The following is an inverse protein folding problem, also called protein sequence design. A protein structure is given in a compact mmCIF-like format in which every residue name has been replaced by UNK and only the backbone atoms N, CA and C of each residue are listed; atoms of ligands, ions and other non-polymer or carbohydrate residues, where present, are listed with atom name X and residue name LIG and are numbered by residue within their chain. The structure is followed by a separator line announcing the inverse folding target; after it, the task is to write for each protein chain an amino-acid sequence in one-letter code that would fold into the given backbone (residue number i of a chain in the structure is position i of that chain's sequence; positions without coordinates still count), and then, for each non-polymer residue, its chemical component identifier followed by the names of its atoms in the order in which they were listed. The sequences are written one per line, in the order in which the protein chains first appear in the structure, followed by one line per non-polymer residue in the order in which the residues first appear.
data_IF_592156019457
#
_entry.id   IF_592156019457
#
_cell.length_a   1.000
_cell.length_b   1.000
_cell.length_c   1.000
_cell.angle_alpha   90.00
_cell.angle_beta   90.00
_cell.angle_gamma   90.00
#
_symmetry.space_group_name_H-M   'P 1'
#
loop_
_entity.id
_entity.type
_entity.pdbx_description
1 polymer ?
#
# COMPACT_ATOMS: atom_id res chain seq x y z
N UNK A 1 11.70 21.69 -8.02
CA UNK A 1 12.07 20.67 -6.96
C UNK A 1 12.57 19.48 -7.86
N UNK A 2 11.85 19.12 -8.00
CA UNK A 2 11.98 17.25 -8.63
C UNK A 2 12.53 16.97 -9.90
N UNK A 3 13.25 18.45 -10.60
CA UNK A 3 14.06 18.31 -11.78
C UNK A 3 15.28 17.60 -11.98
N UNK A 4 16.12 17.56 -11.11
CA UNK A 4 17.89 17.35 -10.44
C UNK A 4 17.32 15.60 -10.96
N UNK A 5 18.22 15.22 -11.70
CA UNK A 5 18.97 13.50 -11.87
C UNK A 5 18.27 12.95 -10.57
N UNK A 6 17.90 11.87 -10.46
CA UNK A 6 17.88 10.71 -9.33
C UNK A 6 16.79 11.25 -7.98
N UNK A 7 16.75 12.73 -8.14
CA UNK A 7 16.21 13.15 -6.87
C UNK A 7 15.03 12.19 -6.27
N UNK A 8 14.26 11.72 -7.06
CA UNK A 8 13.13 10.48 -7.30
C UNK A 8 13.52 9.41 -6.32
N UNK A 9 14.91 8.83 -6.54
CA UNK A 9 15.86 7.75 -5.88
C UNK A 9 15.93 8.20 -4.25
N UNK A 10 16.17 9.35 -3.42
CA UNK A 10 16.18 10.14 -2.51
C UNK A 10 15.17 9.95 -1.76
N UNK A 11 13.74 9.82 -2.01
CA UNK A 11 12.47 9.37 -1.63
C UNK A 11 12.67 7.99 -0.76
N UNK A 12 13.52 7.54 -1.49
CA UNK A 12 13.85 6.16 -0.62
C UNK A 12 14.24 6.17 0.29
N UNK A 13 15.27 6.70 0.99
CA UNK A 13 16.26 7.24 2.22
C UNK A 13 15.31 7.25 3.38
N UNK A 14 14.82 8.21 3.59
CA UNK A 14 13.71 8.16 4.52
C UNK A 14 12.50 7.35 4.92
N UNK A 15 12.43 6.52 4.02
CA UNK A 15 11.38 5.29 4.00
C UNK A 15 12.49 4.05 4.71
N UNK A 16 13.59 3.78 4.58
CA UNK A 16 14.85 2.88 4.76
C UNK A 16 15.29 3.44 6.15
N UNK A 17 15.30 4.64 6.34
CA UNK A 17 15.19 5.34 8.06
C UNK A 17 14.17 5.18 9.09
N UNK A 18 13.03 5.03 8.48
CA UNK A 18 12.10 4.86 9.22
C UNK A 18 11.88 3.81 9.74
N UNK A 19 11.85 2.46 8.62
CA UNK A 19 11.69 0.99 8.87
C UNK A 19 12.97 0.77 9.86
N UNK A 20 14.67 1.33 9.96
CA UNK A 20 15.47 0.96 10.47
C UNK A 20 15.24 1.41 11.77
N UNK A 21 15.26 2.99 11.82
CA UNK A 21 15.04 3.38 13.49
C UNK A 21 14.24 2.83 14.33
N UNK A 22 12.54 2.83 13.80
CA UNK A 22 11.49 2.23 14.27
C UNK A 22 12.17 0.76 14.48
N UNK A 23 12.32 0.02 14.10
CA UNK A 23 12.50 -1.18 14.06
C UNK A 23 13.87 -1.64 15.37
N UNK A 24 14.52 -0.97 15.52
CA UNK A 24 15.65 -0.60 16.65
C UNK A 24 14.97 -0.59 18.08
N UNK A 25 13.73 0.25 18.19
CA UNK A 25 12.86 0.16 19.22
C UNK A 25 11.86 -0.46 19.44
N UNK A 26 10.68 -1.08 18.26
CA UNK A 26 9.88 -1.86 18.12
C UNK A 26 10.10 -2.81 16.87
N UNK A 27 10.58 -4.30 17.89
CA UNK A 27 11.18 -5.12 16.74
C UNK A 27 9.83 -5.46 15.64
N UNK A 28 9.71 -5.84 14.50
CA UNK A 28 8.86 -6.02 13.15
C UNK A 28 8.54 -7.25 13.94
N UNK A 29 9.56 -8.29 14.61
CA UNK A 29 9.25 -9.64 14.71
C UNK A 29 8.13 -10.32 16.28
N UNK A 30 8.25 -8.87 16.77
CA UNK A 30 7.82 -8.98 18.23
C UNK A 30 5.93 -8.86 17.75
N UNK A 31 5.43 -9.48 17.92
CA UNK A 31 3.38 -9.43 17.25
C UNK A 31 2.87 -8.21 18.19
N UNK A 32 3.18 -7.78 19.50
CA UNK A 32 2.77 -6.89 20.00
C UNK A 32 2.80 -4.89 20.10
N UNK A 33 4.56 -5.12 19.23
CA UNK A 33 5.13 -3.99 19.00
C UNK A 33 5.08 -3.77 17.65
N UNK A 34 5.28 -4.22 17.36
CA UNK A 34 5.55 -4.19 15.69
C UNK A 34 4.62 -2.81 15.28
N UNK A 35 3.43 -2.72 15.56
CA UNK A 35 2.49 -1.90 15.27
C UNK A 35 2.78 -0.93 15.13
N UNK A 36 3.47 -0.08 15.50
CA UNK A 36 3.99 1.22 15.51
C UNK A 36 5.32 1.39 14.79
N UNK A 37 6.30 0.38 14.55
CA UNK A 37 7.05 0.19 13.04
C UNK A 37 6.43 0.12 11.83
N UNK A 38 5.02 -0.67 11.79
CA UNK A 38 4.49 -0.59 10.45
C UNK A 38 3.62 0.87 10.72
N UNK A 39 2.65 0.96 11.61
CA UNK A 39 1.96 2.08 11.19
C UNK A 39 3.44 3.81 11.31
N UNK A 40 4.27 3.97 11.76
CA UNK A 40 4.94 5.25 11.05
C UNK A 40 5.48 4.93 9.70
N UNK A 41 5.86 3.46 9.40
CA UNK A 41 6.26 3.47 7.50
C UNK A 41 5.23 3.42 6.84
N UNK A 42 4.27 3.12 7.28
CA UNK A 42 3.08 3.60 6.43
C UNK A 42 2.26 4.54 6.42
N UNK A 43 2.49 5.88 7.71
CA UNK A 43 2.58 7.51 7.92
C UNK A 43 3.11 7.63 6.73
N UNK A 44 4.61 7.65 6.53
CA UNK A 44 5.60 8.29 5.92
C UNK A 44 5.10 8.12 4.55
N UNK A 45 4.67 7.18 4.21
CA UNK A 45 4.27 6.51 2.15
C UNK A 45 2.55 7.64 2.27
N UNK A 46 1.80 7.21 3.22
CA UNK A 46 1.00 8.12 2.71
C UNK A 46 1.19 9.86 2.74
N UNK A 47 2.26 10.05 3.21
CA UNK A 47 2.71 11.91 3.24
C UNK A 47 3.06 12.00 1.99
N UNK A 48 3.89 10.58 1.67
CA UNK A 48 4.70 10.68 0.30
C UNK A 48 3.87 11.52 -0.78
N UNK A 49 2.61 10.20 -1.01
CA UNK A 49 1.25 10.24 -1.68
C UNK A 49 0.72 11.32 -1.82
N UNK A 50 0.53 11.82 -0.81
CA UNK A 50 -0.28 13.21 -0.39
C UNK A 50 0.61 14.46 -1.08
N UNK A 51 2.28 14.43 -0.34
CA UNK A 51 3.05 15.47 -0.61
C UNK A 51 3.16 15.76 -2.62
N UNK A 52 3.07 14.10 -3.16
CA UNK A 52 3.52 13.97 -4.82
C UNK A 52 2.26 14.09 -5.28
N UNK A 53 0.95 13.75 -4.80
CA UNK A 53 -0.28 14.37 -5.31
C UNK A 53 -0.69 15.99 -5.59
N UNK A 54 0.32 16.91 -4.66
CA UNK A 54 0.43 18.13 -5.03
C UNK A 54 1.05 18.88 -5.93
N UNK A 55 1.89 17.96 -6.84
CA UNK A 55 2.62 18.24 -7.91
C UNK A 55 2.41 18.12 -9.20
N UNK A 56 1.96 18.50 -9.73
CA UNK A 56 1.46 18.80 -11.73
C UNK A 56 2.41 17.85 -12.40
N UNK A 57 3.59 17.30 -11.93
CA UNK A 57 4.01 17.10 -13.28
C UNK A 57 4.57 15.38 -12.55
N UNK A 58 3.78 15.47 -11.65
CA UNK A 58 4.18 13.78 -10.74
C UNK A 58 4.44 12.57 -11.54
N UNK A 59 2.87 12.56 -12.53
CA UNK A 59 2.91 11.08 -13.52
C UNK A 59 3.28 11.23 -14.96
N UNK A 60 4.23 12.26 -15.44
CA UNK A 60 4.99 12.10 -16.05
C UNK A 60 6.64 11.70 -15.28
N UNK A 61 6.74 12.57 -14.25
CA UNK A 61 8.22 12.15 -13.67
C UNK A 61 8.05 10.61 -13.51
N UNK A 62 7.16 9.92 -12.88
CA UNK A 62 7.06 8.58 -12.71
C UNK A 62 6.83 7.76 -14.23
N UNK A 63 6.09 8.12 -15.40
CA UNK A 63 6.67 7.20 -16.51
C UNK A 63 8.12 6.99 -16.75
N UNK A 64 8.79 8.65 -16.41
CA UNK A 64 10.01 8.82 -17.26
C UNK A 64 11.25 7.69 -16.71
N UNK A 65 10.86 7.61 -15.16
CA UNK A 65 11.79 6.93 -14.29
C UNK A 65 11.69 5.35 -14.33
N UNK A 66 10.44 4.80 -15.43
CA UNK A 66 9.87 3.64 -15.04
C UNK A 66 10.58 2.66 -14.69
N UNK A 67 11.68 2.28 -16.03
CA UNK A 67 12.64 1.65 -16.83
C UNK A 67 13.69 1.31 -15.53
N UNK A 68 14.12 2.93 -15.36
CA UNK A 68 15.37 2.89 -14.21
C UNK A 68 14.91 2.07 -12.59
N UNK A 69 13.33 2.70 -12.30
CA UNK A 69 13.00 2.26 -11.10
C UNK A 69 12.93 0.93 -11.20
N UNK A 70 12.18 0.21 -12.49
CA UNK A 70 11.76 -1.46 -12.57
C UNK A 70 13.31 -2.08 -12.21
N UNK A 71 14.41 -1.90 -12.80
CA UNK A 71 15.48 -2.66 -12.83
C UNK A 71 16.30 -2.51 -10.93
N UNK A 72 16.36 -1.28 -10.28
CA UNK A 72 16.85 -0.60 -9.55
C UNK A 72 15.82 -1.98 -8.46
N UNK A 73 14.63 -1.35 -8.56
CA UNK A 73 13.63 -2.26 -7.96
C UNK A 73 13.60 -3.58 -8.00
N UNK A 74 13.75 -4.57 -9.11
CA UNK A 74 14.09 -5.85 -9.51
C UNK A 74 15.28 -6.34 -8.60
N UNK A 75 16.42 -5.40 -8.73
CA UNK A 75 17.80 -5.63 -8.14
C UNK A 75 18.05 -5.44 -5.91
N UNK A 76 17.01 -4.68 -5.50
CA UNK A 76 16.91 -4.58 -4.59
C UNK A 76 16.02 -5.54 -3.76
N UNK A 77 15.00 -6.12 -5.17
CA UNK A 77 13.76 -7.24 -4.28
C UNK A 77 14.41 -8.22 -4.10
N UNK A 78 15.52 -8.60 -5.20
CA UNK A 78 16.11 -9.88 -5.30
C UNK A 78 17.27 -10.05 -4.23
N UNK A 79 18.51 -8.51 -3.81
CA UNK A 79 19.22 -8.77 -3.06
C UNK A 79 18.47 -8.93 -1.75
N UNK A 80 17.46 -7.92 -1.14
CA UNK A 80 16.35 -8.45 0.21
C UNK A 80 16.27 -9.95 0.41
N UNK A 81 15.63 -10.62 -0.38
CA UNK A 81 14.93 -12.42 -0.76
C UNK A 81 16.50 -12.65 -0.40
N UNK A 82 17.48 -12.58 -1.24
CA UNK A 82 18.94 -13.15 -1.43
C UNK A 82 19.05 -13.06 0.54
N UNK A 83 19.16 -12.19 0.67
CA UNK A 83 19.54 -11.51 2.35
C UNK A 83 18.76 -12.38 3.45
N UNK A 84 17.41 -12.69 2.81
CA UNK A 84 16.40 -13.68 3.89
C UNK A 84 16.44 -14.84 4.03
N UNK A 85 16.89 -15.13 2.86
CA UNK A 85 17.49 -16.69 2.31
C UNK A 85 18.08 -17.62 2.71
N UNK A 86 19.83 -17.15 3.12
CA UNK A 86 20.73 -17.06 3.16
C UNK A 86 21.28 -17.03 4.49
N UNK A 87 20.27 -16.04 5.56
CA UNK A 87 20.94 -15.36 7.09
C UNK A 87 20.18 -16.66 8.29
N UNK A 88 20.46 -16.53 9.27
CA UNK A 88 19.63 -17.22 10.47
C UNK A 88 18.55 -16.31 10.67
N UNK A 89 17.71 -16.12 11.09
CA UNK A 89 16.23 -15.19 11.54
C UNK A 89 17.03 -14.16 13.02
N UNK A 90 17.96 -14.94 13.54
CA UNK A 90 19.10 -14.44 15.05
C UNK A 90 19.61 -13.35 14.73
N UNK A 91 20.31 -13.09 13.30
CA UNK A 91 21.32 -12.27 12.78
C UNK A 91 20.69 -10.97 12.17
N UNK A 92 19.43 -11.02 12.13
CA UNK A 92 18.31 -10.05 11.44
C UNK A 92 18.32 -8.59 12.82
N UNK A 93 18.68 -8.80 14.21
CA UNK A 93 18.22 -8.18 14.79
C UNK A 93 19.46 -8.03 16.09
N UNK A 94 20.49 -8.71 15.55
CA UNK A 94 21.71 -8.18 16.02
C UNK A 94 22.73 -7.36 16.19
N UNK A 95 23.08 -7.49 14.59
CA UNK A 95 23.99 -7.00 13.52
C UNK A 95 23.03 -5.45 12.86
N UNK A 96 23.70 -4.38 13.23
CA UNK A 96 23.01 -3.09 13.30
C UNK A 96 23.74 -3.04 11.64
N UNK A 97 24.94 -3.51 11.24
CA UNK A 97 25.40 -3.11 10.04
C UNK A 97 24.28 -3.97 9.04
N UNK A 98 23.85 -5.13 9.48
CA UNK A 98 23.02 -5.92 8.75
C UNK A 98 21.64 -5.47 8.42
N UNK A 99 21.12 -4.67 9.69
CA UNK A 99 20.01 -4.04 9.84
C UNK A 99 19.85 -2.53 8.82
N UNK A 100 20.89 -1.97 9.15
CA UNK A 100 21.01 -0.97 7.90
C UNK A 100 21.40 -1.32 6.57
N UNK A 101 21.66 -2.20 6.04
CA UNK A 101 21.57 -2.64 4.93
C UNK A 101 20.37 -3.42 4.04
N UNK A 102 19.80 -3.82 5.13
CA UNK A 102 18.60 -5.05 4.83
C UNK A 102 17.48 -3.76 4.62
N UNK A 103 17.43 -2.30 5.84
CA UNK A 103 16.52 -1.46 5.59
C UNK A 103 16.59 -0.63 4.70
N UNK A 104 17.82 -0.45 4.28
CA UNK A 104 17.85 0.13 3.16
C UNK A 104 17.18 -0.26 1.72
N UNK A 105 18.27 -1.19 1.45
CA UNK A 105 17.65 -2.47 0.51
C UNK A 105 15.81 -2.26 0.09
N UNK A 106 15.03 -2.56 1.38
CA UNK A 106 13.76 -2.77 1.40
C UNK A 106 13.50 -1.16 1.27
N UNK A 107 13.55 -0.21 1.60
CA UNK A 107 12.82 1.38 1.50
C UNK A 107 13.27 1.42 -0.27
N UNK A 108 14.03 1.08 -0.26
CA UNK A 108 14.85 1.37 -1.90
C UNK A 108 13.46 0.63 -2.63
N UNK A 109 13.78 -0.42 -2.61
CA UNK A 109 12.92 -1.56 -3.41
C UNK A 109 11.50 -0.96 -3.04
N UNK A 110 10.96 -0.76 -1.83
CA UNK A 110 9.31 -0.33 -1.51
C UNK A 110 9.36 0.88 -2.60
N UNK A 111 9.78 1.79 -2.56
CA UNK A 111 9.88 3.14 -3.62
C UNK A 111 10.13 2.82 -5.19
N UNK A 112 10.68 2.08 -5.24
CA UNK A 112 11.27 1.79 -6.94
C UNK A 112 9.85 1.23 -7.34
N UNK A 113 9.29 -0.01 -6.34
CA UNK A 113 7.87 -0.67 -6.78
C UNK A 113 6.99 0.43 -7.12
N UNK A 114 6.41 1.46 -6.23
CA UNK A 114 5.90 2.42 -6.38
C UNK A 114 5.67 3.23 -7.48
N UNK A 115 7.12 3.73 -7.75
CA UNK A 115 7.33 4.33 -9.28
C UNK A 115 7.07 3.67 -9.99
N UNK A 116 7.35 2.28 -10.38
CA UNK A 116 6.88 1.58 -11.42
C UNK A 116 5.52 1.09 -11.27
N UNK A 117 5.14 0.93 -10.35
CA UNK A 117 3.29 1.06 -10.33
C UNK A 117 2.67 2.00 -10.68
N UNK A 118 3.11 3.31 -10.07
CA UNK A 118 2.20 4.21 -10.87
C UNK A 118 2.66 5.03 -12.49
N UNK A 119 4.13 4.47 -12.51
CA UNK A 119 4.15 4.89 -14.36
C UNK A 119 3.69 3.93 -15.05
N UNK A 120 3.22 3.00 -14.49
CA UNK A 120 2.42 1.39 -15.20
C UNK A 120 1.03 1.80 -15.22
N UNK A 121 0.62 2.58 -14.17
CA UNK A 121 -0.73 3.42 -13.76
C UNK A 121 -0.95 4.62 -14.98
N UNK A 122 0.19 5.39 -15.15
CA UNK A 122 -0.42 6.25 -15.25
C UNK A 122 -0.36 6.44 -17.10
N UNK A 123 0.39 4.79 -17.72
CA UNK A 123 0.38 5.00 -19.11
C UNK A 123 -0.20 3.94 -19.38
N UNK A 124 -1.06 3.21 -18.96
CA UNK A 124 -1.98 2.00 -19.21
C UNK A 124 -2.75 2.23 -18.81
N UNK A 125 -3.66 2.92 -17.21
CA UNK A 125 -4.66 2.76 -16.86
C UNK A 125 -5.62 3.87 -17.48
N UNK A 126 -5.37 4.86 -17.69
CA UNK A 126 -5.17 6.37 -17.96
C UNK A 126 -6.99 6.37 -18.95
N UNK A 127 -7.58 4.84 -19.39
CA UNK A 127 -8.81 5.27 -20.43
C UNK A 127 -10.04 5.54 -19.00
N UNK A 128 -10.87 6.65 -19.62
CA UNK A 128 -12.46 6.71 -18.61
C UNK A 128 -13.34 5.67 -19.46
N UNK A 129 -13.98 5.26 -18.69
CA UNK A 129 -14.93 4.04 -18.81
C UNK A 129 -15.85 4.13 -17.92
N UNK A 130 -16.95 3.91 -17.98
CA UNK A 130 -18.32 4.20 -17.38
C UNK A 130 -18.24 3.20 -16.03
N UNK A 131 -17.18 1.84 -16.26
CA UNK A 131 -16.93 1.14 -15.07
C UNK A 131 -16.01 1.67 -14.37
N UNK A 132 -14.76 2.48 -14.84
CA UNK A 132 -14.25 3.34 -13.58
C UNK A 132 -14.25 4.37 -12.97
N UNK A 133 -15.38 4.86 -14.12
CA UNK A 133 -15.73 6.06 -12.59
C UNK A 133 -16.74 5.60 -12.09
N UNK A 134 -17.50 4.57 -11.92
CA UNK A 134 -18.38 3.72 -10.97
C UNK A 134 -17.19 3.55 -9.64
N UNK A 135 -16.17 2.73 -9.98
CA UNK A 135 -15.36 2.21 -8.85
C UNK A 135 -14.62 2.96 -8.60
N UNK A 136 -14.29 4.21 -9.10
CA UNK A 136 -13.62 5.33 -8.69
C UNK A 136 -14.33 6.00 -7.43
N UNK A 137 -15.42 6.26 -7.54
CA UNK A 137 -16.79 6.81 -6.75
C UNK A 137 -16.94 5.98 -5.51
N UNK A 138 -16.58 4.69 -6.04
CA UNK A 138 -16.89 3.38 -5.12
C UNK A 138 -15.45 2.78 -3.76
N UNK A 139 -14.45 3.46 -4.25
CA UNK A 139 -12.96 2.92 -4.13
C UNK A 139 -12.61 3.21 -2.59
N UNK A 140 -12.89 4.47 -2.32
CA UNK A 140 -12.67 5.33 -1.00
C UNK A 140 -13.67 4.39 0.46
N UNK A 141 -14.90 4.29 -0.11
CA UNK A 141 -15.87 3.57 0.73
C UNK A 141 -15.17 2.33 1.06
N UNK A 142 -15.23 1.42 0.12
CA UNK A 142 -14.82 0.32 -0.61
C UNK A 142 -13.77 0.12 0.98
N UNK A 143 -12.32 0.31 0.62
CA UNK A 143 -11.33 0.70 1.33
C UNK A 143 -11.41 0.64 2.77
N UNK A 144 -12.39 1.47 3.29
CA UNK A 144 -12.79 1.45 4.76
C UNK A 144 -14.25 0.54 5.30
N UNK A 145 -14.95 0.10 4.29
CA UNK A 145 -16.02 -0.78 4.74
C UNK A 145 -15.06 -2.62 4.96
N UNK A 146 -14.38 -2.54 3.71
CA UNK A 146 -13.73 -3.48 3.45
C UNK A 146 -13.22 -3.85 4.52
N UNK A 147 -11.81 -3.12 5.41
CA UNK A 147 -11.56 -3.76 6.57
C UNK A 147 -12.16 -4.27 7.30
N UNK A 148 -13.27 -3.26 8.01
CA UNK A 148 -14.60 -4.30 8.98
C UNK A 148 -15.09 -5.25 8.81
N UNK A 149 -15.30 -5.49 7.28
CA UNK A 149 -16.16 -6.06 7.38
C UNK A 149 -15.48 -7.88 7.03
N UNK A 150 -14.15 -7.44 6.48
CA UNK A 150 -12.98 -8.63 6.36
C UNK A 150 -12.74 -9.30 7.72
N UNK A 151 -12.90 -8.44 8.86
CA UNK A 151 -12.54 -8.45 9.93
C UNK A 151 -13.87 -9.40 10.88
N UNK A 152 -14.98 -8.97 10.81
CA UNK A 152 -16.16 -9.64 11.09
C UNK A 152 -15.79 -11.26 10.02
N UNK A 153 -15.84 -10.98 8.87
CA UNK A 153 -15.99 -12.46 8.38
C UNK A 153 -14.91 -13.43 8.44
N UNK A 154 -13.77 -12.76 8.31
CA UNK A 154 -12.55 -13.71 9.34
C UNK A 154 -12.77 -14.23 10.80
N UNK A 155 -13.60 -13.71 11.36
CA UNK A 155 -13.40 -14.14 12.79
C UNK A 155 -14.89 -15.26 12.91
N UNK A 156 -15.23 -15.50 11.65
CA UNK A 156 -16.58 -16.35 12.08
C UNK A 156 -16.35 -18.12 10.83
N UNK A 157 -15.21 -17.35 9.82
CA UNK A 157 -14.90 -18.21 8.66
C UNK A 157 -13.92 -19.40 9.12
N UNK A 158 -13.31 -18.82 10.17
CA UNK A 158 -12.13 -19.39 10.97
C UNK A 158 -12.51 -20.33 12.01
N UNK A 159 -13.33 -20.28 12.10
CA UNK A 159 -14.30 -21.21 12.82
C UNK A 159 -14.92 -22.35 12.28
N UNK A 160 -14.99 -22.49 11.60
CA UNK A 160 -15.68 -23.45 10.24
C UNK A 160 -14.83 -24.79 10.39
N UNK A 161 -13.38 -24.70 10.56
CA UNK A 161 -12.50 -26.26 10.63
C UNK A 161 -12.89 -26.80 9.27
N UNK A 162 -12.88 -25.99 8.40
CA UNK A 162 -13.12 -26.46 6.76
C UNK A 162 -12.15 -27.13 5.84
N UNK A 163 -10.96 -27.15 6.38
CA UNK A 163 -9.79 -26.70 5.64
C UNK A 163 -9.24 -25.24 4.92
N UNK A 164 -7.75 -24.86 5.09
CA UNK A 164 -7.71 -24.25 4.45
C UNK A 164 -8.25 -23.63 3.36
N UNK A 165 -8.37 -24.22 2.54
CA UNK A 165 -8.63 -23.50 1.02
C UNK A 165 -10.14 -23.23 0.84
N UNK A 166 -10.85 -23.83 1.69
CA UNK A 166 -12.26 -23.52 1.61
C UNK A 166 -12.29 -22.24 2.53
N UNK A 167 -11.96 -22.24 3.55
CA UNK A 167 -12.07 -21.43 4.30
C UNK A 167 -11.65 -20.05 3.53
N UNK A 168 -10.38 -19.88 2.73
CA UNK A 168 -9.53 -18.81 2.23
C UNK A 168 -10.63 -17.97 0.82
N UNK A 169 -11.50 -19.28 0.13
CA UNK A 169 -12.27 -19.03 -0.86
C UNK A 169 -13.57 -18.49 -0.08
N UNK A 170 -14.49 -19.17 0.95
CA UNK A 170 -15.42 -18.19 1.52
C UNK A 170 -15.09 -16.96 1.71
N UNK A 171 -13.84 -17.48 2.59
CA UNK A 171 -13.84 -15.40 3.00
C UNK A 171 -13.13 -14.66 1.42
N UNK A 172 -12.86 -15.07 0.74
CA UNK A 172 -12.67 -13.62 0.10
C UNK A 172 -13.92 -13.62 -0.60
N UNK A 173 -14.68 -14.55 -1.15
CA UNK A 173 -16.02 -14.43 -1.83
C UNK A 173 -16.78 -13.69 -1.01
N UNK A 174 -17.25 -14.25 0.45
CA UNK A 174 -18.17 -13.45 1.34
C UNK A 174 -17.88 -11.67 1.67
N UNK A 175 -16.65 -11.86 1.85
CA UNK A 175 -16.04 -10.66 2.10
C UNK A 175 -16.20 -9.73 1.15
N UNK A 176 -16.17 -10.19 -0.19
CA UNK A 176 -15.86 -9.15 -1.17
C UNK A 176 -17.64 -8.55 -1.54
N UNK A 177 -18.63 -9.89 -1.54
CA UNK A 177 -19.73 -9.50 -1.96
C UNK A 177 -20.45 -8.66 -0.90
N UNK A 178 -20.44 -9.14 0.48
CA UNK A 178 -20.70 -8.21 1.91
C UNK A 178 -20.28 -6.46 1.06
N UNK A 179 -19.10 -6.71 1.43
CA UNK A 179 -18.80 -5.39 0.93
C UNK A 179 -19.07 -4.41 -0.21
N UNK A 180 -19.54 -5.50 -1.15
CA UNK A 180 -20.31 -4.27 -2.55
C UNK A 180 -21.85 -4.36 -2.15
N UNK A 181 -22.49 -5.43 -1.33
CA UNK A 181 -23.64 -4.83 -0.81
C UNK A 181 -23.89 -4.22 -0.33
N UNK A 182 -23.08 -3.56 1.34
CA UNK A 182 -22.99 -2.41 1.93
C UNK A 182 -22.78 -0.90 1.10
N UNK A 183 -22.49 -0.98 0.06
CA UNK A 183 -21.97 -0.04 -0.69
C UNK A 183 -22.97 0.18 -1.62
N UNK A 184 -23.74 -0.37 -1.84
CA UNK A 184 -24.65 -0.55 -3.09
C UNK A 184 -25.68 -0.11 -2.20
N UNK A 185 -26.41 -0.96 -1.02
CA UNK A 185 -27.17 -0.96 -0.45
C UNK A 185 -27.67 -0.20 0.62
N UNK A 186 -26.05 0.66 1.20
CA UNK A 186 -26.25 1.49 2.17
C UNK A 186 -25.59 2.75 1.94
N UNK A 187 -24.46 2.71 1.57
CA UNK A 187 -23.74 4.31 1.25
C UNK A 187 -24.18 4.73 0.16
N UNK A 188 -24.70 4.26 -0.99
CA UNK A 188 -25.22 4.61 -1.97
C UNK A 188 -26.89 5.17 -1.62
N UNK A 189 -26.84 4.48 -0.60
CA UNK A 189 -28.74 5.71 -0.08
C UNK A 189 -28.61 6.56 0.70
N UNK A 190 -27.49 6.69 1.75
CA UNK A 190 -27.53 7.54 2.54
C UNK A 190 -27.00 9.05 2.00
N UNK A 191 -27.31 9.60 2.08
CA UNK A 191 -26.48 11.37 1.84
C UNK A 191 -25.53 11.85 2.83
N UNK A 192 -25.94 11.37 4.11
CA UNK A 192 -24.88 11.74 5.03
C UNK A 192 -23.89 10.93 5.23
N UNK A 193 -23.67 9.57 4.64
CA UNK A 193 -22.44 8.65 3.90
C UNK A 193 -21.85 9.24 2.91
N UNK A 194 -22.55 9.42 1.83
CA UNK A 194 -21.85 9.77 0.81
C UNK A 194 -20.90 10.95 1.34
N UNK A 195 -21.70 12.19 1.94
CA UNK A 195 -20.74 13.21 2.71
C UNK A 195 -19.68 12.74 3.11
N UNK A 196 -19.33 11.73 4.20
CA UNK A 196 -18.41 11.58 5.11
C UNK A 196 -17.72 10.69 4.24
N UNK A 197 -18.11 9.99 3.29
CA UNK A 197 -16.89 9.35 2.08
C UNK A 197 -16.28 9.73 1.26
N UNK A 198 -16.48 11.10 1.13
CA UNK A 198 -15.83 12.40 0.24
C UNK A 198 -16.68 12.28 -1.51
N UNK A 199 -17.83 11.26 -1.42
CA UNK A 199 -18.23 10.99 -2.46
C UNK A 199 -18.80 12.15 -3.25
N UNK A 200 -17.93 13.25 -4.72
CA UNK A 200 -18.44 14.10 -5.06
C UNK A 200 -19.55 14.16 -5.55
N UNK A 201 -21.09 15.00 -5.00
CA UNK A 201 -22.49 14.79 -5.59
C UNK A 201 -22.51 15.20 -7.01
N UNK A 202 -22.84 14.30 -7.95
CA UNK A 202 -23.68 14.93 -9.28
C UNK A 202 -24.24 16.04 -9.10
N UNK A 203 -24.72 16.77 -8.24
CA UNK A 203 -25.54 17.95 -8.05
C UNK A 203 -25.73 19.19 -7.36
N UNK A 204 -24.32 19.57 -7.56
CA UNK A 204 -24.10 20.71 -7.14
C UNK A 204 -22.70 21.65 -8.19
N UNK A 205 -23.32 21.97 -9.55
CA UNK A 205 -22.55 23.12 -9.85
C UNK A 205 -22.70 24.65 -9.19
N UNK A 206 -21.40 24.77 -8.88
CA UNK A 206 -20.74 26.47 -8.45
C UNK A 206 -20.13 26.52 -9.71
#
# INVERSE_FOLDING_TARGET
VLDKKGFIFLAGLPLAMAWGILSLKWPAASPKNASWTYFGYHLLLFLYGFLFCLEGKFQQIMARYLVPALLLGTGTAVGTVAMMAHMPEHLMHTDIGYLAIFSGLRGLSTWCWIVVLLGVAGQFLTTRNRFLEYFNRASYPFYILHLILMSIVGYYVTQWNSGLMAEFLIFSIVSFVLTMAVWEWVIRRLWLLRFLFGVKESGTAI
#
